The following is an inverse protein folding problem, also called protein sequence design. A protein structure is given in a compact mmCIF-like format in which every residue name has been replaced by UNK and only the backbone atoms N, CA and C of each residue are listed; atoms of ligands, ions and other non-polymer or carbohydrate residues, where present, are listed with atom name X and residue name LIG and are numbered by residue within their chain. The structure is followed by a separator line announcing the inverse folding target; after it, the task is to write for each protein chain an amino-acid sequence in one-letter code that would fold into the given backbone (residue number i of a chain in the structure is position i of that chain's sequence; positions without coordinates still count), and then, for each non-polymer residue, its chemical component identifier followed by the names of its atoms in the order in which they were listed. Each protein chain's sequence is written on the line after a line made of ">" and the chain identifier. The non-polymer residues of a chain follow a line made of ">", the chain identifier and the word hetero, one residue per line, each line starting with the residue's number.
data_IF_434843326937
#
_entry.id   IF_434843326937
#
_cell.length_a   1.000
_cell.length_b   1.000
_cell.length_c   1.000
_cell.angle_alpha   90.00
_cell.angle_beta   90.00
_cell.angle_gamma   90.00
#
_symmetry.space_group_name_H-M   'P 1'
#
loop_
_entity.id
_entity.type
_entity.pdbx_description
1 polymer ?
#
# COMPACT_ATOMS: atom_id res chain seq x y z
N UNK A 1 20.47 -18.84 7.51
CA UNK A 1 21.02 -18.12 9.49
C UNK A 1 21.75 -18.62 10.03
N UNK A 2 22.35 -18.28 10.95
CA UNK A 2 23.25 -18.83 11.79
C UNK A 2 23.25 -18.85 13.16
N UNK A 3 23.72 -20.40 13.73
CA UNK A 3 23.60 -20.47 15.26
C UNK A 3 24.98 -21.21 15.60
N UNK A 4 24.98 -20.36 17.23
CA UNK A 4 26.19 -20.47 17.92
C UNK A 4 25.96 -20.79 19.58
N UNK A 5 26.72 -22.60 19.81
CA UNK A 5 26.63 -22.58 21.21
C UNK A 5 27.65 -22.84 21.91
N UNK A 6 27.81 -22.11 22.77
CA UNK A 6 28.50 -21.89 23.92
C UNK A 6 28.36 -23.01 25.20
N UNK A 7 29.38 -23.94 25.88
CA UNK A 7 29.08 -24.46 26.65
C UNK A 7 29.67 -24.72 27.80
N UNK A 8 28.92 -24.26 29.01
CA UNK A 8 30.09 -23.68 30.20
C UNK A 8 30.55 -25.27 30.60
N UNK A 9 32.09 -24.60 30.69
CA UNK A 9 33.03 -25.53 31.01
C UNK A 9 33.05 -26.07 32.55
N UNK A 10 32.88 -24.78 33.68
CA UNK A 10 32.79 -25.17 34.84
C UNK A 10 31.85 -25.92 35.30
N UNK A 11 32.04 -26.79 36.29
CA UNK A 11 31.17 -27.64 36.34
C UNK A 11 30.50 -27.72 37.76
N UNK A 12 30.79 -26.26 38.39
CA UNK A 12 30.09 -25.64 39.49
C UNK A 12 29.05 -24.28 39.27
N UNK A 13 28.84 -24.27 38.27
CA UNK A 13 27.86 -23.06 37.78
C UNK A 13 26.78 -23.68 36.94
N UNK A 14 25.31 -23.37 37.69
CA UNK A 14 24.22 -23.39 37.06
C UNK A 14 23.96 -23.36 35.43
N UNK A 15 24.89 -22.48 34.59
CA UNK A 15 24.58 -21.94 33.56
C UNK A 15 25.44 -23.00 32.36
N UNK A 16 24.18 -24.20 31.89
CA UNK A 16 25.47 -24.93 31.68
C UNK A 16 25.28 -24.51 29.73
N UNK A 17 24.68 -23.93 29.17
CA UNK A 17 24.78 -23.79 27.68
C UNK A 17 23.84 -22.21 27.75
N UNK A 18 24.59 -21.62 26.44
CA UNK A 18 24.27 -20.56 26.36
C UNK A 18 24.25 -20.85 24.70
N UNK A 19 22.86 -20.43 23.87
CA UNK A 19 22.82 -20.36 21.87
C UNK A 19 22.77 -19.08 21.77
N UNK A 20 23.53 -18.63 20.83
CA UNK A 20 22.78 -16.90 19.80
C UNK A 20 22.39 -17.81 18.45
N UNK A 21 21.86 -16.71 17.97
CA UNK A 21 21.28 -17.81 16.54
C UNK A 21 20.80 -15.80 15.98
N UNK A 22 20.81 -15.69 14.75
CA UNK A 22 20.63 -14.92 13.37
C UNK A 22 20.15 -15.93 12.28
N UNK A 23 18.67 -15.05 12.02
CA UNK A 23 18.24 -15.53 10.97
C UNK A 23 17.32 -14.94 10.52
N UNK A 24 17.05 -14.68 9.13
CA UNK A 24 16.44 -14.01 8.46
C UNK A 24 15.05 -15.25 7.59
N UNK A 25 13.66 -14.26 7.63
CA UNK A 25 12.61 -15.12 7.24
C UNK A 25 12.19 -14.43 6.38
N UNK A 26 11.58 -14.53 5.52
CA UNK A 26 10.57 -14.02 4.57
C UNK A 26 8.87 -14.50 4.67
N UNK A 27 8.27 -13.32 5.25
CA UNK A 27 7.21 -13.87 5.94
C UNK A 27 6.24 -14.08 4.36
N UNK A 28 5.97 -13.00 3.55
CA UNK A 28 5.02 -12.89 2.83
C UNK A 28 5.78 -12.48 1.41
N UNK A 29 5.31 -12.79 0.17
CA UNK A 29 5.53 -12.41 -0.89
C UNK A 29 4.49 -11.60 -1.68
N UNK A 30 4.67 -10.05 -2.47
CA UNK A 30 3.56 -9.06 -2.85
C UNK A 30 3.58 -9.78 -4.37
N UNK A 31 4.49 -10.51 -4.76
CA UNK A 31 4.72 -10.18 -7.03
C UNK A 31 3.47 -11.39 -6.96
N UNK A 32 2.97 -10.33 -7.74
CA UNK A 32 1.24 -10.68 -8.36
C UNK A 32 1.05 -9.65 -9.41
N UNK A 33 0.75 -10.05 -11.18
CA UNK A 33 -0.28 -9.42 -11.64
C UNK A 33 -1.25 -9.86 -12.77
N UNK A 34 -1.71 -9.17 -12.98
CA UNK A 34 -3.06 -9.68 -13.97
C UNK A 34 -2.85 -8.14 -15.32
N UNK A 35 -3.90 -8.95 -16.03
CA UNK A 35 -4.52 -7.90 -17.56
C UNK A 35 -5.70 -8.68 -17.61
N UNK A 36 -6.57 -7.52 -17.86
CA UNK A 36 -7.92 -8.12 -18.20
C UNK A 36 -8.36 -6.79 -19.33
N UNK A 37 -8.97 -7.12 -20.32
CA UNK A 37 -9.46 -6.46 -21.32
C UNK A 37 -11.12 -6.52 -22.03
N UNK A 38 -11.73 -5.94 -22.04
CA UNK A 38 -13.37 -6.06 -22.49
C UNK A 38 -13.98 -4.69 -22.80
N UNK A 39 -15.35 -5.02 -23.28
CA UNK A 39 -16.37 -3.77 -23.52
C UNK A 39 -17.11 -3.61 -22.60
N UNK A 40 -17.20 -2.41 -21.90
CA UNK A 40 -18.19 -1.97 -20.59
C UNK A 40 -19.11 -0.80 -20.97
N UNK A 41 -20.39 -0.96 -20.76
CA UNK A 41 -21.00 0.10 -20.44
C UNK A 41 -21.23 1.19 -19.61
N UNK A 42 -20.10 0.90 -18.68
CA UNK A 42 -19.54 2.13 -17.97
C UNK A 42 -18.17 2.92 -17.88
N UNK A 43 -18.37 4.09 -18.38
CA UNK A 43 -17.13 5.00 -18.29
C UNK A 43 -16.38 5.03 -17.23
N UNK A 44 -14.99 5.39 -16.91
CA UNK A 44 -13.87 6.03 -15.48
C UNK A 44 -14.52 6.97 -15.52
N UNK A 45 -15.44 7.84 -16.56
CA UNK A 45 -15.85 9.17 -16.03
C UNK A 45 -17.03 9.41 -14.93
N UNK A 46 -17.42 7.77 -15.06
CA UNK A 46 -18.65 7.60 -13.39
C UNK A 46 -17.88 7.49 -12.31
N UNK A 47 -16.33 7.04 -12.30
CA UNK A 47 -16.19 7.27 -10.86
C UNK A 47 -15.12 8.76 -10.23
N UNK A 48 -15.16 9.35 -11.59
CA UNK A 48 -14.48 10.73 -10.81
C UNK A 48 -16.07 11.65 -10.68
N UNK A 49 -17.26 11.53 -11.18
CA UNK A 49 -18.50 12.06 -11.12
C UNK A 49 -19.06 11.84 -9.48
N UNK A 50 -18.98 10.56 -9.42
CA UNK A 50 -19.14 10.14 -8.00
C UNK A 50 -18.40 10.85 -7.01
N UNK A 51 -17.22 11.33 -7.31
CA UNK A 51 -15.72 11.94 -5.85
C UNK A 51 -16.33 13.38 -6.25
N UNK A 52 -16.76 13.97 -7.77
CA UNK A 52 -16.40 15.38 -8.00
C UNK A 52 -18.19 15.51 -7.62
N UNK A 53 -19.51 15.01 -7.47
CA UNK A 53 -20.77 16.06 -7.28
C UNK A 53 -20.73 16.20 -5.62
N UNK A 54 -21.64 17.26 -5.29
CA UNK A 54 -21.57 18.03 -4.02
C UNK A 54 -20.36 18.67 -3.77
N UNK A 55 -19.08 18.54 -4.65
CA UNK A 55 -17.94 19.65 -4.10
C UNK A 55 -18.39 20.45 -4.89
N UNK A 56 -17.62 21.70 -4.15
CA UNK A 56 -17.42 23.14 -4.81
C UNK A 56 -16.44 22.89 -5.97
N UNK A 57 -16.42 23.73 -6.93
CA UNK A 57 -15.44 24.15 -7.98
C UNK A 57 -14.72 24.81 -7.44
N UNK A 58 -14.48 25.33 -6.36
CA UNK A 58 -13.45 26.09 -5.43
C UNK A 58 -12.39 25.12 -4.37
N UNK A 59 -13.10 23.90 -4.26
CA UNK A 59 -12.25 23.36 -3.44
C UNK A 59 -11.71 22.28 -4.59
N UNK A 60 -12.00 21.81 -5.49
CA UNK A 60 -11.52 20.77 -6.47
C UNK A 60 -10.76 21.62 -7.67
N UNK A 61 -10.41 22.74 -7.54
CA UNK A 61 -9.50 23.27 -9.02
C UNK A 61 -7.99 24.08 -8.33
N UNK A 62 -7.56 24.47 -9.23
CA UNK A 62 -6.26 24.75 -8.45
C UNK A 62 -6.56 26.26 -8.40
N UNK A 63 -5.53 26.88 -7.30
CA UNK A 63 -5.68 28.27 -7.52
C UNK A 63 -4.39 29.26 -8.16
N UNK A 64 -4.64 30.70 -8.59
CA UNK A 64 -4.10 31.15 -10.04
C UNK A 64 -2.45 30.94 -9.26
N UNK A 65 -1.89 30.48 -10.43
CA UNK A 65 -0.19 30.76 -10.34
C UNK A 65 0.18 29.26 -9.59
N UNK A 66 -0.70 28.42 -9.14
CA UNK A 66 -0.65 27.04 -8.33
C UNK A 66 0.07 25.88 -9.68
N UNK A 67 0.93 24.98 -9.72
CA UNK A 67 0.73 24.34 -10.32
C UNK A 67 0.10 22.97 -9.90
N UNK A 68 -0.73 22.00 -10.89
CA UNK A 68 -1.23 20.88 -10.68
C UNK A 68 -1.11 20.23 -10.15
N UNK A 69 0.35 20.18 -9.50
CA UNK A 69 1.22 19.10 -8.90
C UNK A 69 0.88 19.36 -7.02
N UNK A 70 1.07 21.14 -7.09
CA UNK A 70 0.95 21.45 -5.25
C UNK A 70 -0.25 21.43 -4.93
N UNK A 71 -1.50 21.51 -6.19
CA UNK A 71 -2.58 21.78 -5.92
C UNK A 71 -3.15 20.42 -5.62
N UNK A 72 -2.64 19.21 -6.31
CA UNK A 72 -3.25 18.11 -5.83
C UNK A 72 -2.71 17.41 -4.95
N UNK A 73 -1.54 18.17 -4.37
CA UNK A 73 -0.98 17.97 -2.90
C UNK A 73 -1.72 18.26 -2.05
N UNK A 74 -1.63 19.41 -1.96
CA UNK A 74 -2.80 20.48 -1.11
C UNK A 74 -4.32 20.05 -0.73
N UNK A 75 -4.83 19.56 -2.21
CA UNK A 75 -6.05 19.43 -1.63
C UNK A 75 -5.97 17.94 -1.02
N UNK A 76 -4.90 17.50 -1.35
CA UNK A 76 -5.11 15.87 -0.77
C UNK A 76 -4.53 15.84 1.15
N UNK A 77 -3.91 16.70 1.26
CA UNK A 77 -3.90 17.23 2.77
C UNK A 77 -4.85 17.78 3.39
N UNK A 78 -5.37 18.94 2.73
CA UNK A 78 -6.31 19.74 3.24
C UNK A 78 -7.68 18.85 3.02
N UNK A 79 -8.06 18.11 2.30
CA UNK A 79 -9.49 17.95 2.37
C UNK A 79 -9.49 16.52 1.62
N UNK A 80 -8.66 15.46 1.19
CA UNK A 80 -8.47 14.17 1.52
C UNK A 80 -8.47 13.74 -0.02
N UNK A 81 -8.25 11.79 0.10
CA UNK A 81 -8.29 11.52 -1.15
C UNK A 81 -9.64 11.92 -2.37
N UNK A 82 -11.00 12.07 -1.62
CA UNK A 82 -12.31 12.39 -2.17
C UNK A 82 -12.08 13.28 -3.45
N UNK A 83 -11.49 14.32 -2.85
CA UNK A 83 -11.31 15.96 -3.28
C UNK A 83 -10.10 15.88 -4.41
N UNK A 84 -9.13 15.09 -4.18
CA UNK A 84 -8.16 14.83 -5.31
C UNK A 84 -9.10 13.68 -6.79
N UNK A 85 -9.67 12.95 -6.40
CA UNK A 85 -9.91 12.50 -7.50
C UNK A 85 -10.95 13.13 -8.38
N UNK A 86 -11.83 13.93 -6.96
CA UNK A 86 -12.73 15.00 -8.20
C UNK A 86 -12.29 16.39 -9.15
N UNK A 87 -10.74 16.61 -8.52
CA UNK A 87 -9.26 17.35 -8.95
C UNK A 87 -9.19 17.01 -10.03
N UNK A 88 -8.93 15.97 -10.11
CA UNK A 88 -8.50 15.11 -11.54
C UNK A 88 -9.21 14.66 -12.16
N UNK A 89 -10.63 14.50 -12.00
CA UNK A 89 -11.42 14.39 -13.32
C UNK A 89 -11.57 15.81 -13.87
N UNK A 90 -11.70 17.19 -12.80
CA UNK A 90 -11.99 18.19 -13.57
C UNK A 90 -10.38 18.74 -14.01
N UNK A 91 -9.41 18.74 -14.05
CA UNK A 91 -7.95 18.82 -14.26
C UNK A 91 -7.60 18.23 -15.63
N UNK A 92 -8.64 17.45 -15.67
CA UNK A 92 -8.07 16.37 -17.15
C UNK A 92 -9.10 16.78 -18.20
N UNK A 93 -10.33 17.09 -17.96
CA UNK A 93 -10.89 17.25 -18.88
C UNK A 93 -12.73 16.63 -18.96
N UNK A 94 -12.27 15.45 -17.84
CA UNK A 94 -13.49 14.45 -17.81
C UNK A 94 -14.60 15.08 -17.63
N UNK A 95 -14.67 16.44 -16.42
CA UNK A 95 -15.51 16.70 -15.62
C UNK A 95 -15.40 18.14 -16.20
N UNK A 96 -16.96 18.49 -16.59
CA UNK A 96 -17.16 20.17 -16.45
C UNK A 96 -17.92 20.48 -15.46
N UNK A 97 -18.05 21.99 -14.89
CA UNK A 97 -18.62 22.42 -14.01
C UNK A 97 -20.47 22.41 -15.06
N UNK A 98 -21.35 22.46 -14.46
CA UNK A 98 -22.36 22.94 -15.16
C UNK A 98 -22.79 24.82 -15.09
N UNK A 99 -22.13 25.21 -14.40
CA UNK A 99 -22.14 26.89 -14.10
C UNK A 99 -20.82 26.91 -13.70
N UNK A 100 -20.30 28.41 -14.52
CA UNK A 100 -18.80 29.07 -14.20
C UNK A 100 -18.75 29.50 -13.09
N UNK A 101 -18.80 29.20 -11.65
CA UNK A 101 -18.93 29.81 -10.31
C UNK A 101 -18.33 28.98 -9.26
N UNK A 102 -17.77 29.30 -8.45
CA UNK A 102 -16.49 29.10 -7.99
C UNK A 102 -17.62 28.05 -6.83
N UNK A 103 -18.73 28.24 -6.21
CA UNK A 103 -19.53 27.24 -5.76
C UNK A 103 -20.36 26.33 -6.77
N UNK A 104 -20.29 25.96 -7.92
CA UNK A 104 -21.02 25.17 -8.48
C UNK A 104 -21.02 23.73 -8.13
N UNK A 105 -21.70 22.96 -7.97
CA UNK A 105 -21.37 21.78 -7.38
C UNK A 105 -22.11 20.64 -8.08
N UNK A 106 -22.26 20.97 -9.46
CA UNK A 106 -22.38 19.90 -10.22
C UNK A 106 -21.77 19.89 -11.53
N UNK A 107 -21.82 18.68 -12.02
CA UNK A 107 -20.65 18.06 -12.85
C UNK A 107 -21.21 17.31 -14.27
N UNK A 108 -21.08 17.84 -15.02
CA UNK A 108 -21.19 16.62 -16.81
C UNK A 108 -20.13 16.23 -17.26
N UNK A 109 -19.89 15.33 -17.61
CA UNK A 109 -18.82 14.22 -18.33
C UNK A 109 -18.63 14.61 -19.79
N UNK A 110 -17.41 15.26 -19.97
CA UNK A 110 -17.07 15.21 -21.26
C UNK A 110 -17.24 13.60 -22.53
N UNK A 111 -17.60 12.59 -21.75
CA UNK A 111 -17.18 11.52 -22.28
C UNK A 111 -18.95 10.81 -22.03
N UNK A 112 -19.32 10.64 -23.55
CA UNK A 112 -20.59 10.59 -24.04
C UNK A 112 -21.19 8.52 -23.47
N UNK A 113 -22.29 8.97 -22.88
CA UNK A 113 -22.66 7.57 -22.70
C UNK A 113 -22.74 6.22 -23.60
N UNK A 114 -22.56 4.63 -23.63
CA UNK A 114 -22.29 4.31 -24.74
C UNK A 114 -21.40 3.27 -24.54
N UNK A 115 -20.78 2.16 -25.12
CA UNK A 115 -19.85 0.92 -25.00
C UNK A 115 -18.53 1.40 -24.63
N UNK A 116 -17.68 1.13 -24.06
CA UNK A 116 -16.16 1.54 -23.48
C UNK A 116 -15.54 -0.03 -24.13
N UNK A 117 -14.37 0.38 -24.61
CA UNK A 117 -13.12 -0.55 -24.78
C UNK A 117 -12.22 -0.34 -23.56
N UNK A 118 -12.07 -1.33 -22.68
CA UNK A 118 -11.46 -1.05 -21.48
C UNK A 118 -10.33 -2.35 -21.54
N UNK A 119 -8.74 -1.61 -20.68
CA UNK A 119 -7.83 -2.39 -20.50
C UNK A 119 -7.75 -2.37 -19.49
N UNK A 120 -7.06 -3.08 -18.16
CA UNK A 120 -6.67 -3.07 -16.94
C UNK A 120 -5.46 -3.80 -16.83
N UNK A 121 -4.51 -3.17 -16.42
CA UNK A 121 -3.80 -3.92 -15.70
C UNK A 121 -2.89 -3.33 -14.34
N UNK A 122 -2.88 -4.99 -13.44
CA UNK A 122 -2.16 -4.65 -12.52
C UNK A 122 -0.86 -5.37 -12.23
N UNK A 123 -0.11 -4.83 -11.55
CA UNK A 123 1.24 -5.56 -10.94
C UNK A 123 1.30 -5.08 -9.46
N UNK A 124 2.06 -6.12 -8.79
CA UNK A 124 2.78 -5.50 -7.27
C UNK A 124 3.45 -6.17 -7.22
N UNK A 125 4.93 -5.93 -6.91
CA UNK A 125 6.11 -6.13 -6.50
C UNK A 125 6.03 -5.79 -5.05
N UNK A 126 7.47 -6.96 -4.22
CA UNK A 126 7.48 -6.51 -3.08
C UNK A 126 7.66 -7.85 -2.26
N UNK A 127 7.67 -7.69 -0.74
CA UNK A 127 8.17 -8.65 0.51
C UNK A 127 7.68 -8.33 1.72
N UNK A 128 7.58 -8.76 2.51
CA UNK A 128 7.18 -8.55 3.72
C UNK A 128 8.75 -9.53 4.66
N UNK A 129 9.50 -8.93 5.50
CA UNK A 129 10.64 -10.09 6.11
C UNK A 129 10.98 -9.49 7.51
N UNK A 130 11.64 -10.80 7.95
CA UNK A 130 12.42 -10.23 9.34
C UNK A 130 13.29 -10.67 9.41
N UNK A 131 14.16 -10.22 10.44
CA UNK A 131 15.52 -9.97 10.83
C UNK A 131 15.31 -10.87 12.21
N UNK A 132 15.67 -11.95 12.61
CA UNK A 132 15.61 -12.71 14.13
C UNK A 132 16.84 -12.33 14.45
N UNK A 133 17.30 -12.26 16.00
CA UNK A 133 18.34 -12.16 16.94
C UNK A 133 17.77 -13.02 17.95
N UNK A 134 18.14 -14.28 18.00
CA UNK A 134 18.01 -14.91 19.36
C UNK A 134 19.07 -15.28 19.99
N UNK A 135 18.39 -14.99 21.85
CA UNK A 135 19.66 -15.72 23.06
C UNK A 135 18.67 -17.11 23.55
N UNK A 136 19.55 -18.00 23.54
CA UNK A 136 19.42 -19.23 24.74
C UNK A 136 19.96 -19.47 25.42
N UNK A 137 19.34 -19.79 26.85
CA UNK A 137 19.89 -20.35 28.31
C UNK A 137 19.86 -21.13 28.72
N UNK A 138 19.88 -22.40 29.00
CA UNK A 138 20.11 -23.68 29.65
C UNK A 138 20.56 -23.26 31.15
N UNK A 139 19.59 -23.01 31.97
CA UNK A 139 19.98 -23.20 33.48
C UNK A 139 19.81 -24.51 34.57
N UNK A 140 20.68 -25.02 35.37
CA UNK A 140 20.54 -26.32 35.44
C UNK A 140 20.46 -27.46 34.36
N UNK A 141 20.24 -28.75 33.98
CA UNK A 141 19.62 -29.17 33.17
C UNK A 141 17.97 -29.50 32.53
N UNK A 142 16.95 -28.27 33.36
CA UNK A 142 15.73 -28.70 33.84
C UNK A 142 15.39 -27.87 32.93
N UNK A 143 15.34 -26.27 33.23
CA UNK A 143 15.26 -25.11 32.87
C UNK A 143 15.52 -24.67 31.52
N UNK A 144 14.76 -23.87 30.37
CA UNK A 144 15.47 -23.41 29.42
C UNK A 144 14.66 -21.96 28.94
N UNK A 145 15.65 -20.80 28.99
CA UNK A 145 15.05 -19.45 28.52
C UNK A 145 15.26 -19.27 26.97
N UNK A 146 14.40 -18.28 26.54
CA UNK A 146 14.88 -17.82 25.49
C UNK A 146 14.46 -16.44 24.81
N UNK A 147 14.99 -15.38 24.45
CA UNK A 147 14.43 -14.22 24.06
C UNK A 147 14.90 -13.75 22.67
N UNK A 148 13.77 -13.68 22.08
CA UNK A 148 13.93 -13.26 20.21
C UNK A 148 13.65 -11.99 20.19
N UNK A 149 14.43 -11.31 19.36
CA UNK A 149 14.59 -9.94 19.24
C UNK A 149 14.08 -9.61 17.33
N UNK A 150 13.08 -9.50 17.09
CA UNK A 150 12.87 -9.18 15.34
C UNK A 150 12.23 -7.82 15.34
N UNK A 151 13.48 -7.66 14.43
CA UNK A 151 13.24 -6.55 13.10
C UNK A 151 12.64 -6.60 11.53
N UNK A 152 11.42 -6.00 12.04
CA UNK A 152 10.34 -6.36 10.71
C UNK A 152 10.92 -5.56 9.22
N UNK A 153 10.52 -5.89 8.12
CA UNK A 153 10.35 -5.08 7.35
C UNK A 153 9.62 -5.19 6.06
N UNK A 154 9.04 -4.19 5.59
CA UNK A 154 8.33 -4.16 4.30
C UNK A 154 8.56 -3.48 3.56
N UNK A 155 8.40 -3.93 1.83
CA UNK A 155 8.43 -2.98 0.88
C UNK A 155 7.53 -3.39 -0.07
N UNK A 156 6.65 -2.95 -0.61
CA UNK A 156 5.33 -2.70 -1.28
C UNK A 156 5.32 -2.08 -2.19
N UNK A 157 5.11 -2.46 -3.19
CA UNK A 157 4.66 -1.40 -4.79
C UNK A 157 3.89 -2.43 -5.06
N UNK A 158 2.76 -1.23 -5.73
CA UNK A 158 1.76 -1.65 -6.54
C UNK A 158 1.42 -0.60 -7.90
N UNK A 159 1.37 -0.95 -8.58
CA UNK A 159 0.93 0.06 -9.88
C UNK A 159 -0.51 -0.64 -10.73
N UNK A 160 -1.80 0.06 -10.79
CA UNK A 160 -2.62 -0.16 -11.89
C UNK A 160 -2.53 1.05 -12.94
N UNK A 161 -3.23 0.45 -13.90
CA UNK A 161 -2.92 1.17 -15.01
C UNK A 161 -4.63 0.90 -16.05
N UNK A 162 -5.18 1.73 -16.05
CA UNK A 162 -6.70 1.61 -16.90
C UNK A 162 -6.30 3.13 -18.15
N UNK A 163 -6.54 1.43 -19.29
CA UNK A 163 -6.64 2.59 -20.53
C UNK A 163 -8.17 2.17 -20.71
N UNK A 164 -8.99 3.47 -21.38
CA UNK A 164 -10.01 3.24 -21.40
C UNK A 164 -10.73 4.05 -23.04
N UNK A 165 -11.09 3.57 -24.09
CA UNK A 165 -11.08 4.05 -25.65
C UNK A 165 -12.92 4.12 -25.64
N UNK A 166 -13.41 4.79 -26.65
CA UNK A 166 -14.61 5.33 -26.99
C UNK A 166 -14.73 5.76 -28.66
N UNK A 167 -15.66 5.62 -29.58
CA UNK A 167 -16.02 6.12 -30.34
C UNK A 167 -17.78 6.71 -30.60
N UNK A 168 -18.37 7.03 -28.82
CA UNK A 168 -19.37 7.34 -28.75
C UNK A 168 -19.94 8.91 -29.42
N UNK A 169 -21.06 8.69 -29.93
CA UNK A 169 -21.59 10.13 -30.56
C UNK A 169 -21.81 10.96 -29.59
N UNK A 170 -21.12 12.69 -29.29
CA UNK A 170 -21.23 13.50 -28.81
C UNK A 170 -19.92 13.19 -27.85
N UNK A 171 -19.23 12.72 -27.47
CA UNK A 171 -17.97 12.40 -26.56
C UNK A 171 -16.95 13.53 -26.93
N UNK A 172 -16.58 14.07 -26.65
CA UNK A 172 -15.23 15.26 -26.66
C UNK A 172 -14.24 14.25 -26.12
N UNK A 173 -14.09 13.99 -25.43
CA UNK A 173 -12.94 12.85 -25.08
C UNK A 173 -12.97 11.44 -25.55
N UNK A 174 -12.12 10.79 -26.04
CA UNK A 174 -12.56 9.55 -27.11
C UNK A 174 -11.77 8.44 -25.98
N UNK A 175 -10.10 8.99 -25.34
CA UNK A 175 -9.52 7.82 -25.01
C UNK A 175 -8.83 8.57 -23.78
N UNK A 176 -8.90 7.86 -22.58
CA UNK A 176 -8.26 8.28 -21.19
C UNK A 176 -7.65 7.23 -20.96
N UNK A 177 -6.05 7.28 -20.41
CA UNK A 177 -5.06 6.78 -19.89
C UNK A 177 -5.46 7.06 -18.13
N UNK A 178 -5.07 6.11 -17.00
CA UNK A 178 -5.14 6.75 -16.09
C UNK A 178 -3.93 5.41 -14.88
N UNK A 179 -3.33 6.13 -14.17
CA UNK A 179 -2.25 4.88 -13.83
C UNK A 179 -2.23 5.00 -12.16
N UNK A 180 -2.65 4.58 -11.28
CA UNK A 180 -1.97 4.59 -9.83
C UNK A 180 -1.09 4.29 -9.65
N UNK A 181 0.10 4.34 -8.45
CA UNK A 181 1.16 3.67 -7.99
C UNK A 181 1.07 4.00 -6.70
N UNK A 182 1.45 3.17 -5.67
CA UNK A 182 1.56 2.87 -4.25
C UNK A 182 2.63 2.30 -4.30
N UNK A 183 3.81 3.07 -3.29
CA UNK A 183 4.71 2.77 -2.53
C UNK A 183 4.24 2.73 -1.21
N UNK A 184 4.54 1.24 -0.77
CA UNK A 184 4.88 1.32 1.17
C UNK A 184 6.00 0.89 1.52
N UNK A 185 6.64 1.87 2.64
CA UNK A 185 7.96 1.19 3.22
C UNK A 185 7.48 0.79 4.68
N UNK A 186 8.39 0.13 4.92
CA UNK A 186 7.71 0.40 6.68
C UNK A 186 8.63 -0.80 7.25
N UNK A 187 8.91 -0.12 8.40
CA UNK A 187 10.06 -0.76 9.23
C UNK A 187 9.59 -1.38 10.59
N UNK A 188 9.53 -2.42 11.66
CA UNK A 188 9.37 -2.36 12.81
C UNK A 188 9.78 -3.29 13.69
N UNK A 189 9.09 -3.38 14.99
CA UNK A 189 10.29 -4.36 15.68
C UNK A 189 9.01 -4.97 16.62
N UNK A 190 9.63 -5.98 17.56
CA UNK A 190 8.70 -7.23 17.97
C UNK A 190 9.76 -8.13 18.98
N UNK A 191 9.16 -8.21 20.44
CA UNK A 191 10.25 -9.40 21.31
C UNK A 191 9.18 -10.47 21.61
N UNK A 192 10.08 -11.86 21.23
CA UNK A 192 9.19 -12.74 22.09
C UNK A 192 10.04 -13.63 22.77
N UNK A 193 9.62 -13.96 24.35
CA UNK A 193 10.00 -14.25 25.31
C UNK A 193 9.56 -16.00 25.68
N UNK A 194 10.94 -16.98 25.56
CA UNK A 194 10.14 -18.40 25.75
C UNK A 194 10.66 -18.87 26.89
N UNK A 195 9.69 -19.66 27.93
CA UNK A 195 10.50 -20.51 28.75
C UNK A 195 10.13 -22.25 28.47
N UNK A 196 10.89 -23.08 28.79
CA UNK A 196 10.77 -24.64 29.13
C UNK A 196 11.06 -25.25 30.29
N UNK A 197 10.30 -25.90 31.14
CA UNK A 197 10.73 -26.71 31.88
C UNK A 197 10.54 -27.96 32.54
N UNK A 198 11.26 -28.73 32.28
CA UNK A 198 11.48 -30.00 32.28
C UNK A 198 11.56 -30.72 33.66
N UNK A 199 10.02 -31.06 33.90
CA UNK A 199 9.60 -31.52 35.71
C UNK A 199 10.31 -33.25 36.06
N UNK A 200 10.56 -34.00 34.47
CA UNK A 200 11.08 -35.19 34.80
C UNK A 200 11.18 -35.55 33.67
N UNK A 201 11.36 -36.99 33.04
CA UNK A 201 11.91 -37.23 31.80
C UNK A 201 11.21 -37.50 30.54
N UNK A 202 9.62 -37.33 30.98
CA UNK A 202 8.47 -37.94 30.50
C UNK A 202 7.70 -36.34 30.19
N UNK A 203 7.79 -35.51 30.99
CA UNK A 203 6.92 -33.86 30.95
C UNK A 203 7.71 -32.77 31.06
N UNK A 204 7.38 -32.34 30.24
CA UNK A 204 8.21 -30.70 29.79
C UNK A 204 7.13 -30.00 29.46
N UNK A 205 6.48 -28.87 30.08
CA UNK A 205 6.04 -27.77 29.93
C UNK A 205 6.83 -26.26 29.63
N UNK A 206 5.89 -25.62 28.67
CA UNK A 206 6.63 -24.53 27.34
C UNK A 206 5.98 -23.64 27.83
N UNK A 207 5.87 -22.09 27.73
CA UNK A 207 5.48 -20.86 27.83
C UNK A 207 5.69 -20.38 26.84
N UNK A 208 5.29 -19.49 26.30
CA UNK A 208 5.42 -18.22 25.16
C UNK A 208 4.69 -17.03 25.07
N UNK A 209 5.74 -15.94 25.05
CA UNK A 209 4.86 -14.89 25.16
C UNK A 209 5.55 -13.75 24.01
N UNK A 210 4.61 -13.69 23.02
CA UNK A 210 4.26 -12.85 21.86
C UNK A 210 3.92 -10.99 21.61
N UNK A 211 4.79 -10.38 22.30
CA UNK A 211 4.83 -9.05 22.04
C UNK A 211 3.94 -8.46 20.61
N UNK A 212 3.11 -7.22 21.03
CA UNK A 212 3.03 -6.73 19.32
C UNK A 212 4.12 -6.49 18.72
N UNK A 213 3.79 -6.47 17.69
CA UNK A 213 4.50 -5.74 16.87
C UNK A 213 4.74 -4.13 16.49
N UNK A 214 5.42 -3.37 17.00
CA UNK A 214 5.55 -1.75 16.46
C UNK A 214 6.02 -1.74 15.19
N UNK A 215 4.82 -1.14 14.26
CA UNK A 215 5.21 -0.27 13.29
C UNK A 215 5.11 0.68 12.80
N UNK A 216 5.59 1.04 11.85
CA UNK A 216 6.14 2.15 11.45
C UNK A 216 5.57 2.27 9.42
N UNK A 217 4.81 2.45 9.25
CA UNK A 217 4.76 2.56 7.82
C UNK A 217 4.49 3.89 7.05
N UNK A 218 5.30 3.99 6.16
CA UNK A 218 5.54 5.39 4.87
C UNK A 218 4.51 4.83 3.74
N UNK A 219 3.23 5.37 3.00
CA UNK A 219 2.92 5.47 2.03
C UNK A 219 3.49 6.72 1.04
N UNK A 220 3.74 6.20 -0.20
CA UNK A 220 3.55 7.31 -0.79
C UNK A 220 2.43 7.07 -2.30
N UNK A 221 2.03 7.96 -2.26
CA UNK A 221 0.58 7.54 -3.68
C UNK A 221 0.82 8.62 -4.95
N UNK A 222 0.85 8.24 -6.09
CA UNK A 222 1.76 8.75 -7.48
C UNK A 222 0.28 8.42 -8.25
N UNK A 223 -0.18 9.24 -8.63
CA UNK A 223 -1.64 9.13 -9.97
C UNK A 223 -1.14 10.22 -11.41
N UNK A 224 -1.29 9.27 -12.69
CA UNK A 224 -1.23 9.75 -13.57
C UNK A 224 -2.20 9.93 -14.43
N UNK A 225 -2.78 11.02 -14.73
CA UNK A 225 -4.13 10.69 -16.05
C UNK A 225 -3.77 11.66 -17.36
N UNK A 226 -3.91 11.29 -18.09
CA UNK A 226 -4.20 11.77 -19.58
C UNK A 226 -5.21 11.20 -20.09
N UNK A 227 -5.77 12.51 -21.25
CA UNK A 227 -7.36 12.32 -22.20
C UNK A 227 -6.60 13.04 -23.07
N UNK A 228 -7.64 12.19 -24.38
CA UNK A 228 -7.04 12.42 -25.62
C UNK A 228 -8.62 12.94 -26.59
N UNK A 229 -8.36 14.09 -27.14
CA UNK A 229 -9.77 14.25 -28.37
C UNK A 229 -9.36 13.79 -29.78
N UNK A 230 -10.36 12.87 -30.37
CA UNK A 230 -9.89 12.92 -31.93
C UNK A 230 -9.73 14.15 -33.05
N UNK A 231 -9.75 15.26 -32.53
CA UNK A 231 -9.68 17.06 -33.00
C UNK A 231 -8.40 16.95 -32.68
N UNK A 232 -7.55 16.92 -31.84
CA UNK A 232 -5.91 17.38 -31.57
C UNK A 232 -5.25 16.85 -30.56
N UNK A 233 -3.64 16.30 -30.05
CA UNK A 233 -3.49 16.13 -28.76
C UNK A 233 -3.40 17.81 -28.07
N UNK A 234 -4.31 17.67 -26.49
CA UNK A 234 -4.28 18.88 -25.89
C UNK A 234 -3.18 18.82 -24.75
#
# INVERSE_FOLDING_TARGET
>A
GAVFVFKNKDLNSNYNKFAASVFYEQLQNYNSGFFAAGVSSSSIASYFSDYANGLSLDDISALENESISEAYNAIGFYNGYAYQQAFLGYESYILEPEEDSSENSAYYSNIASGDFNQEYSYSSLGYNGKLSFNLGLQYNQNIYFGINLNSHFINYERSTYLFESNANTGSTINEVDFENSLLTIGNGFSVQLGAIFKLNNFIRIGMAYDSPTWLTLTEETTQYISTFDNSENI
#
